data_IF_782908962933
#
_entry.id   IF_782908962933
#
_cell.length_a   1.000
_cell.length_b   1.000
_cell.length_c   1.000
_cell.angle_alpha   90.00
_cell.angle_beta   90.00
_cell.angle_gamma   90.00
#
_symmetry.space_group_name_H-M   'P 1'
#
loop_
_entity.id
_entity.type
_entity.pdbx_description
1 polymer ?
#
# COMPACT_ATOMS: atom_id res chain seq x y z
N UNK A 1 -10.35 -15.75 14.84
CA UNK A 1 -9.53 -14.20 15.20
C UNK A 1 -8.10 -14.54 14.79
N UNK A 2 -7.34 -13.21 14.16
CA UNK A 2 -6.05 -13.57 13.52
C UNK A 2 -5.03 -13.27 14.85
N UNK A 3 -3.97 -14.57 15.07
CA UNK A 3 -3.36 -14.12 15.90
C UNK A 3 -1.82 -13.81 15.09
N UNK A 4 -0.73 -13.29 16.04
CA UNK A 4 0.53 -12.91 14.89
C UNK A 4 0.32 -11.69 13.92
N UNK A 5 -0.98 -11.22 13.69
CA UNK A 5 -0.97 -10.79 12.72
C UNK A 5 -0.19 -9.71 12.29
N UNK A 6 -0.18 -9.42 10.83
CA UNK A 6 1.13 -8.70 10.17
C UNK A 6 -0.18 -8.19 9.29
N UNK A 7 0.25 -6.80 9.14
CA UNK A 7 -0.68 -5.62 8.61
C UNK A 7 0.50 -5.80 6.96
N UNK A 8 0.43 -5.52 6.55
CA UNK A 8 0.94 -6.02 4.80
C UNK A 8 0.68 -4.63 4.08
N UNK A 9 -0.78 -3.79 4.24
CA UNK A 9 -0.46 -2.93 3.02
C UNK A 9 -2.21 -2.48 3.40
N UNK A 10 -3.09 -1.38 3.54
CA UNK A 10 -4.01 -0.84 3.77
C UNK A 10 -5.73 -1.78 4.42
N UNK A 11 -5.90 -1.85 5.02
CA UNK A 11 -7.06 -3.04 5.40
C UNK A 11 -6.25 -4.60 5.51
N UNK A 12 -5.26 -4.72 5.29
CA UNK A 12 -5.16 -6.20 4.52
C UNK A 12 -4.02 -6.63 5.85
N UNK A 13 -4.44 -7.81 6.46
CA UNK A 13 -3.49 -8.22 7.38
C UNK A 13 -3.63 -9.90 7.22
N UNK A 14 -2.38 -10.16 7.52
CA UNK A 14 -2.17 -11.63 7.30
C UNK A 14 -1.73 -12.45 9.11
N UNK A 15 -2.05 -13.40 9.43
CA UNK A 15 -1.73 -13.82 10.60
C UNK A 15 -2.18 -15.74 10.45
N UNK A 16 -2.47 -16.16 11.59
CA UNK A 16 -2.87 -16.89 11.96
C UNK A 16 -4.16 -17.29 12.56
N UNK A 17 -4.95 -18.10 11.36
CA UNK A 17 -6.36 -18.16 11.89
C UNK A 17 -6.53 -19.02 13.31
N UNK A 18 -7.06 -18.40 14.15
CA UNK A 18 -6.88 -19.09 16.04
C UNK A 18 -8.97 -19.32 16.19
N UNK A 19 -9.43 -20.00 16.85
CA UNK A 19 -10.84 -19.98 17.57
C UNK A 19 -10.29 -19.65 19.13
N UNK A 20 -11.33 -19.01 19.62
CA UNK A 20 -11.57 -18.87 20.85
C UNK A 20 -12.51 -18.39 21.31
N UNK A 21 -13.15 -19.18 22.34
CA UNK A 21 -14.25 -18.43 23.10
C UNK A 21 -15.01 -17.16 23.02
N UNK A 22 -16.29 -16.89 22.98
CA UNK A 22 -16.23 -15.50 23.33
C UNK A 22 -16.47 -15.04 24.42
N UNK A 23 -16.39 -15.87 25.66
CA UNK A 23 -16.15 -15.07 27.50
C UNK A 23 -14.73 -14.85 26.97
N UNK A 24 -13.81 -15.19 26.13
CA UNK A 24 -12.42 -15.21 26.36
C UNK A 24 -11.68 -16.32 26.45
N UNK A 25 -10.34 -16.45 26.52
CA UNK A 25 -9.34 -17.71 26.75
C UNK A 25 -8.27 -17.59 26.15
N UNK A 26 -7.80 -18.85 25.96
CA UNK A 26 -6.18 -18.75 24.98
C UNK A 26 -6.61 -19.32 23.74
N UNK A 27 -6.53 -18.44 22.58
CA UNK A 27 -6.22 -18.71 21.34
C UNK A 27 -6.17 -20.21 20.76
N UNK A 28 -6.63 -20.81 20.02
CA UNK A 28 -6.67 -22.04 19.44
C UNK A 28 -6.33 -22.12 17.94
N UNK A 29 -5.12 -22.09 17.62
CA UNK A 29 -4.49 -21.79 16.05
C UNK A 29 -5.26 -23.12 15.36
N UNK A 30 -5.64 -22.65 13.99
CA UNK A 30 -6.10 -23.41 12.99
C UNK A 30 -5.61 -23.52 11.87
N UNK A 31 -5.28 -22.38 11.23
CA UNK A 31 -4.37 -22.32 10.01
C UNK A 31 -3.64 -20.95 9.75
N UNK A 32 -2.23 -21.18 9.26
CA UNK A 32 -0.99 -19.98 8.89
C UNK A 32 -1.21 -19.71 7.76
N UNK A 33 -1.19 -18.20 7.79
CA UNK A 33 -0.80 -17.35 6.38
C UNK A 33 -2.67 -17.02 5.87
N UNK A 34 -3.46 -16.81 6.75
CA UNK A 34 -4.90 -16.45 6.38
C UNK A 34 -4.95 -14.84 6.51
N UNK A 35 -5.81 -14.95 5.70
CA UNK A 35 -6.10 -12.79 5.75
C UNK A 35 -7.69 -12.99 6.40
N UNK A 36 -8.26 -13.66 5.93
CA UNK A 36 -9.70 -13.69 6.46
C UNK A 36 -10.81 -14.72 6.22
N UNK A 37 -12.06 -14.97 7.03
CA UNK A 37 -12.32 -16.30 6.90
C UNK A 37 -14.13 -16.07 7.14
N UNK A 38 -14.63 -16.59 6.66
CA UNK A 38 -16.35 -16.54 6.98
C UNK A 38 -16.70 -18.03 7.09
N UNK A 39 -17.64 -18.34 7.99
CA UNK A 39 -18.36 -19.40 8.47
C UNK A 39 -19.41 -19.73 7.71
N UNK A 40 -19.40 -21.11 7.13
CA UNK A 40 -20.41 -21.96 6.46
C UNK A 40 -21.81 -21.44 7.33
N UNK A 41 -22.93 -21.38 7.01
CA UNK A 41 -24.40 -21.45 7.50
C UNK A 41 -24.57 -22.00 8.82
N UNK A 42 -24.13 -23.28 8.36
CA UNK A 42 -24.37 -24.18 9.80
C UNK A 42 -22.93 -24.17 10.39
N UNK A 43 -22.28 -23.14 10.68
CA UNK A 43 -20.85 -23.58 11.62
C UNK A 43 -20.36 -24.68 11.82
N UNK A 44 -20.18 -25.26 10.58
CA UNK A 44 -19.40 -26.22 10.74
C UNK A 44 -17.99 -26.26 10.08
N UNK A 45 -18.07 -25.49 9.08
CA UNK A 45 -16.41 -25.20 8.53
C UNK A 45 -16.68 -23.68 7.89
N UNK A 46 -15.35 -23.55 7.24
CA UNK A 46 -14.65 -22.09 7.07
C UNK A 46 -14.70 -21.64 5.80
N UNK A 47 -14.90 -20.69 4.76
CA UNK A 47 -14.15 -20.62 3.84
C UNK A 47 -12.78 -19.26 4.78
N UNK A 48 -12.08 -20.11 3.65
CA UNK A 48 -10.44 -19.19 3.94
C UNK A 48 -10.00 -18.36 2.44
N UNK A 49 -9.21 -16.89 2.87
CA UNK A 49 -9.07 -16.45 1.92
C UNK A 49 -7.35 -16.66 2.52
N UNK A 50 -6.30 -17.15 1.94
CA UNK A 50 -4.78 -18.17 2.62
C UNK A 50 -4.21 -17.24 1.27
N UNK A 51 -3.04 -16.33 1.71
CA UNK A 51 -1.88 -15.99 0.50
C UNK A 51 -0.97 -17.39 0.55
N UNK A 52 -0.69 -18.01 -0.55
CA UNK A 52 0.00 -19.31 -0.73
C UNK A 52 1.13 -18.83 -2.18
N UNK A 53 2.42 -18.72 -1.59
CA UNK A 53 3.22 -18.41 -3.35
C UNK A 53 3.12 -17.36 -4.01
N UNK A 54 2.81 -16.30 -2.62
CA UNK A 54 2.61 -15.01 -3.76
C UNK A 54 1.14 -15.03 -4.67
N UNK A 55 0.11 -16.13 -4.30
CA UNK A 55 -1.03 -16.29 -4.88
C UNK A 55 -2.39 -15.80 -3.47
N UNK A 56 -3.41 -14.89 -3.61
CA UNK A 56 -4.50 -15.51 -2.61
C UNK A 56 -5.11 -16.34 -3.44
N UNK A 57 -5.53 -17.46 -2.65
CA UNK A 57 -6.81 -18.85 -2.93
C UNK A 57 -7.65 -18.22 -1.72
N UNK A 58 -9.14 -18.27 -2.22
CA UNK A 58 -10.14 -18.60 -1.68
C UNK A 58 -10.40 -20.29 -1.84
N UNK A 59 -10.66 -20.71 -0.19
CA UNK A 59 -10.46 -22.25 0.16
C UNK A 59 -11.85 -22.87 0.44
N UNK A 60 -12.43 -24.00 0.33
CA UNK A 60 -13.90 -24.40 1.02
C UNK A 60 -13.87 -25.92 -0.13
N UNK A 61 -13.78 -26.92 1.19
CA UNK A 61 -13.31 -26.79 2.83
C UNK A 61 -11.98 -26.24 3.11
N UNK A 62 -11.07 -26.28 3.71
CA UNK A 62 -9.83 -26.34 4.25
C UNK A 62 -8.90 -27.12 3.25
N UNK A 63 -7.63 -26.62 1.96
CA UNK A 63 -7.22 -26.79 1.18
C UNK A 63 -7.64 -27.10 0.08
N UNK A 64 -8.95 -27.06 -0.61
CA UNK A 64 -9.61 -26.90 -1.89
C UNK A 64 -9.74 -25.56 -2.15
N UNK A 65 -8.99 -25.93 -2.79
CA UNK A 65 -9.29 -24.63 -3.51
C UNK A 65 -10.25 -24.04 -4.69
N UNK A 66 -11.11 -22.96 -4.41
CA UNK A 66 -11.86 -22.64 -5.34
C UNK A 66 -12.03 -21.66 -6.74
N UNK A 67 -10.95 -20.57 -6.09
CA UNK A 67 -10.56 -19.16 -6.62
C UNK A 67 -8.88 -18.98 -6.51
N UNK A 68 -8.20 -18.31 -7.33
CA UNK A 68 -7.09 -17.79 -7.11
C UNK A 68 -6.60 -16.89 -8.31
N UNK A 69 -6.29 -15.91 -7.21
CA UNK A 69 -5.70 -14.32 -8.15
C UNK A 69 -4.32 -14.26 -7.68
N UNK A 70 -3.52 -13.28 -8.63
CA UNK A 70 -2.22 -12.87 -8.12
C UNK A 70 -2.38 -11.50 -7.40
N UNK A 71 -3.30 -10.24 -7.47
CA UNK A 71 -4.08 -10.04 -6.65
C UNK A 71 -4.31 -10.24 -5.18
N UNK A 72 -5.25 -9.58 -4.87
CA UNK A 72 -5.51 -10.31 -3.41
C UNK A 72 -7.40 -10.39 -3.88
N UNK A 73 -8.02 -11.14 -2.39
CA UNK A 73 -9.60 -11.58 -1.93
C UNK A 73 -9.91 -10.74 -1.05
N UNK A 74 -10.76 -10.32 -0.76
CA UNK A 74 -11.22 -9.66 0.93
C UNK A 74 -12.38 -9.99 1.21
N UNK A 75 -12.96 -10.25 2.00
CA UNK A 75 -14.44 -10.33 2.33
C UNK A 75 -15.30 -11.28 2.13
N UNK A 76 -14.87 -12.26 2.14
CA UNK A 76 -15.31 -13.70 1.77
C UNK A 76 -16.74 -13.53 2.74
N UNK A 77 -18.26 -14.08 2.25
CA UNK A 77 -18.97 -13.72 2.91
C UNK A 77 -19.99 -15.75 2.02
N UNK A 78 -20.53 -16.25 2.71
CA UNK A 78 -21.07 -17.52 2.29
C UNK A 78 -22.45 -16.65 1.77
N UNK A 79 -23.43 -17.65 1.20
CA UNK A 79 -24.81 -17.50 0.92
C UNK A 79 -25.74 -18.42 1.39
N UNK A 80 -26.46 -17.43 2.13
CA UNK A 80 -27.61 -18.06 3.17
C UNK A 80 -27.91 -19.50 3.52
N UNK A 81 -27.66 -20.15 1.66
CA UNK A 81 -28.11 -21.54 0.97
C UNK A 81 -27.00 -22.30 1.23
N UNK A 82 -25.34 -21.84 1.59
CA UNK A 82 -24.65 -22.19 2.08
C UNK A 82 -23.81 -22.57 0.29
N UNK A 83 -24.29 -22.24 -0.83
CA UNK A 83 -23.88 -22.96 -2.09
C UNK A 83 -22.88 -22.31 -2.59
N UNK A 84 -22.73 -20.92 -2.02
CA UNK A 84 -21.44 -19.99 -3.11
C UNK A 84 -20.91 -19.02 -1.84
N UNK A 85 -20.14 -18.36 -2.18
CA UNK A 85 -19.58 -17.80 -1.33
C UNK A 85 -19.30 -16.46 -2.64
N UNK A 86 -19.55 -15.05 -1.62
CA UNK A 86 -19.56 -13.97 -2.43
C UNK A 86 -17.96 -13.36 -1.69
N UNK A 87 -17.27 -12.57 -2.76
CA UNK A 87 -16.24 -12.22 -2.76
C UNK A 87 -15.56 -10.92 -3.23
N UNK A 88 -14.76 -9.81 -2.72
CA UNK A 88 -13.97 -9.23 -3.69
C UNK A 88 -13.03 -9.32 -3.89
N UNK A 89 -12.54 -8.80 -4.95
CA UNK A 89 -11.08 -9.42 -6.27
C UNK A 89 -10.89 -8.20 -6.38
N UNK A 90 -9.61 -7.99 -6.23
CA UNK A 90 -8.61 -7.02 -6.05
C UNK A 90 -7.34 -7.29 -7.02
N UNK A 91 -7.58 -6.72 -8.35
CA UNK A 91 -6.14 -7.31 -9.57
C UNK A 91 -5.24 -6.82 -9.39
N UNK A 92 -5.17 -5.77 -8.98
CA UNK A 92 -3.88 -5.25 -8.70
C UNK A 92 -3.18 -5.21 -6.53
N UNK A 93 -2.29 -5.97 -5.85
CA UNK A 93 -1.84 -6.23 -5.10
C UNK A 93 -1.77 -4.81 -4.57
N UNK A 94 -2.19 -5.04 -3.45
CA UNK A 94 -2.32 -3.75 -2.35
C UNK A 94 -2.91 -2.11 -2.88
N UNK A 95 -4.08 -2.50 -3.79
CA UNK A 95 -4.61 -1.45 -4.25
C UNK A 95 -6.04 -1.70 -3.70
N UNK A 96 -6.80 -0.57 -3.83
CA UNK A 96 -8.56 -1.24 -3.37
C UNK A 96 -9.73 -1.24 -4.46
N UNK A 97 -9.23 -1.08 -5.73
CA UNK A 97 -9.58 -1.17 -6.95
C UNK A 97 -9.94 -2.51 -7.18
N UNK A 98 -11.68 -2.78 -7.70
CA UNK A 98 -11.90 -4.22 -6.94
C UNK A 98 -12.96 -4.32 -8.31
N UNK A 99 -13.87 -5.61 -7.74
CA UNK A 99 -15.10 -5.98 -8.32
C UNK A 99 -15.59 -7.16 -7.51
N UNK A 100 -16.76 -7.08 -7.75
CA UNK A 100 -17.46 -8.04 -6.61
C UNK A 100 -17.53 -9.04 -7.43
N UNK A 101 -17.63 -10.38 -6.94
CA UNK A 101 -17.54 -11.51 -7.10
C UNK A 101 -18.23 -12.46 -6.48
N UNK A 102 -18.94 -13.85 -7.40
CA UNK A 102 -19.62 -14.97 -6.43
C UNK A 102 -18.69 -16.21 -6.93
N UNK A 103 -18.19 -17.15 -6.02
CA UNK A 103 -17.60 -18.41 -6.47
C UNK A 103 -18.48 -19.53 -5.86
N UNK A 104 -19.06 -20.27 -6.55
CA UNK A 104 -19.75 -21.32 -6.50
C UNK A 104 -18.88 -22.43 -5.75
N UNK A 105 -19.52 -23.99 -4.81
CA UNK A 105 -18.67 -24.52 -4.37
C UNK A 105 -17.78 -25.15 -5.42
N UNK A 106 -18.24 -25.49 -6.84
CA UNK A 106 -17.21 -26.31 -7.58
C UNK A 106 -16.00 -25.36 -8.26
N UNK A 107 -15.91 -24.12 -7.65
CA UNK A 107 -15.31 -23.12 -8.08
C UNK A 107 -15.77 -22.21 -9.17
N UNK A 108 -16.82 -21.99 -9.71
CA UNK A 108 -17.05 -21.49 -10.57
C UNK A 108 -17.55 -20.01 -10.21
N UNK A 109 -16.44 -19.07 -11.10
CA UNK A 109 -16.58 -17.56 -10.75
C UNK A 109 -17.81 -16.69 -11.46
N UNK A 110 -18.29 -16.01 -10.98
CA UNK A 110 -19.15 -15.05 -11.52
C UNK A 110 -18.63 -13.76 -11.20
N UNK A 111 -18.52 -12.92 -11.97
CA UNK A 111 -18.57 -11.31 -11.40
C UNK A 111 -19.49 -10.54 -11.66
N UNK A 112 -19.89 -9.75 -10.73
CA UNK A 112 -21.32 -9.34 -10.54
C UNK A 112 -21.32 -7.65 -10.67
N UNK A 113 -20.21 -7.20 -10.32
CA UNK A 113 -20.00 -5.76 -10.46
C UNK A 113 -18.07 -5.48 -10.48
N UNK A 114 -18.06 -4.44 -11.42
CA UNK A 114 -16.88 -4.31 -11.10
C UNK A 114 -16.67 -2.05 -11.78
N UNK A 115 -15.35 -1.49 -11.82
CA UNK A 115 -15.00 -0.15 -12.17
C UNK A 115 -15.38 0.46 -10.54
N UNK A 116 -14.45 0.26 -9.84
CA UNK A 116 -15.01 0.97 -8.66
C UNK A 116 -13.28 1.30 -8.12
N UNK A 117 -12.82 2.81 -7.93
CA UNK A 117 -11.78 2.60 -7.58
C UNK A 117 -11.23 2.25 -5.68
N UNK A 118 -12.30 2.31 -5.20
CA UNK A 118 -12.53 1.69 -4.00
C UNK A 118 -13.71 0.92 -3.40
N UNK A 119 -13.60 -0.61 -3.11
CA UNK A 119 -14.52 -1.44 -2.66
C UNK A 119 -14.15 -2.16 -1.40
N UNK A 120 -15.28 -2.00 -0.82
CA UNK A 120 -15.06 -2.51 1.03
C UNK A 120 -16.35 -3.23 1.34
N UNK A 121 -16.45 -4.43 1.92
CA UNK A 121 -17.17 -5.36 2.62
C UNK A 121 -18.04 -5.59 1.66
N UNK A 122 -18.52 -6.94 2.22
CA UNK A 122 -19.72 -7.68 1.38
C UNK A 122 -20.07 -8.34 2.15
N UNK A 123 -21.78 -9.06 1.90
CA UNK A 123 -22.97 -9.22 2.88
C UNK A 123 -24.06 -9.36 2.01
N UNK A 124 -24.63 -10.70 2.27
CA UNK A 124 -25.30 -11.27 1.23
C UNK A 124 -27.44 -10.26 2.03
N UNK A 125 -27.84 -10.42 1.24
CA UNK A 125 -29.45 -10.44 1.32
C UNK A 125 -30.09 -11.69 1.83
N UNK A 126 -30.85 -11.21 3.36
CA UNK A 126 -31.61 -12.58 3.85
C UNK A 126 -32.35 -13.99 2.86
N UNK A 127 -32.17 -13.22 1.73
CA UNK A 127 -32.99 -14.18 0.86
C UNK A 127 -32.07 -14.60 -0.47
N UNK A 128 -31.19 -14.39 0.15
CA UNK A 128 -29.60 -15.37 -1.17
C UNK A 128 -29.54 -14.32 -2.23
N UNK A 129 -30.25 -13.38 -2.66
CA UNK A 129 -30.93 -12.87 -4.26
C UNK A 129 -30.09 -12.14 -4.79
N UNK A 130 -29.50 -10.94 -3.79
CA UNK A 130 -28.93 -9.82 -3.82
C UNK A 130 -27.31 -9.62 -3.27
N UNK A 131 -26.60 -9.42 -3.49
CA UNK A 131 -24.86 -9.12 -2.79
C UNK A 131 -25.19 -7.51 -2.46
N UNK A 132 -24.86 -7.34 -1.41
CA UNK A 132 -25.07 -5.74 -0.57
C UNK A 132 -22.98 -6.15 -1.01
N UNK A 133 -22.81 -4.63 -1.41
CA UNK A 133 -21.16 -3.71 -1.20
C UNK A 133 -21.04 -2.52 -0.76
N UNK A 134 -20.26 -1.91 -0.64
CA UNK A 134 -19.36 -0.51 -0.77
C UNK A 134 -18.56 -0.46 -1.55
N UNK A 135 -19.07 0.38 -2.46
CA UNK A 135 -18.22 1.16 -3.66
C UNK A 135 -18.21 2.60 -3.62
N UNK A 136 -16.85 3.25 -4.56
CA UNK A 136 -17.19 4.47 -5.16
C UNK A 136 -15.93 4.72 -5.89
N UNK A 137 -15.77 5.74 -6.20
CA UNK A 137 -14.57 6.51 -7.33
C UNK A 137 -13.49 6.91 -6.25
N UNK A 138 -13.59 7.33 -4.64
CA UNK A 138 -12.38 7.73 -3.85
C UNK A 138 -12.51 6.67 -2.52
N UNK A 139 -11.84 6.79 -1.64
CA UNK A 139 -12.25 6.22 -0.18
C UNK A 139 -13.10 7.31 0.62
N UNK A 140 -13.65 8.44 0.41
CA UNK A 140 -14.30 8.92 0.65
C UNK A 140 -15.43 8.89 0.52
N UNK A 141 -16.23 8.60 -0.44
CA UNK A 141 -17.17 8.54 -0.64
C UNK A 141 -17.69 7.38 -1.42
N UNK A 142 -17.70 6.11 -0.61
CA UNK A 142 -17.89 4.76 -0.85
C UNK A 142 -19.63 4.86 -0.62
N UNK A 143 -20.33 4.29 -1.07
CA UNK A 143 -22.09 4.56 -1.32
C UNK A 143 -22.33 2.30 -0.84
N UNK A 144 -22.99 2.36 -0.80
CA UNK A 144 -23.55 1.16 -0.36
C UNK A 144 -24.50 0.31 -1.69
N UNK A 145 -24.38 -0.49 -2.31
CA UNK A 145 -25.17 -1.07 -3.37
C UNK A 145 -25.63 -2.52 -3.07
N UNK A 146 -26.61 -2.59 -3.85
CA UNK A 146 -26.93 -4.30 -4.19
C UNK A 146 -26.99 -4.55 -5.43
N UNK A 147 -26.26 -5.63 -5.53
CA UNK A 147 -26.40 -6.18 -7.33
C UNK A 147 -26.76 -7.49 -6.85
N UNK A 148 -28.14 -7.87 -8.20
CA UNK A 148 -28.08 -9.46 -7.92
C UNK A 148 -27.54 -9.92 -8.72
N UNK A 149 -27.60 -11.83 -8.79
CA UNK A 149 -27.03 -12.51 -9.76
C UNK A 149 -26.94 -12.44 -10.86
N UNK A 150 -27.72 -11.40 -11.59
CA UNK A 150 -27.46 -11.12 -12.91
C UNK A 150 -26.73 -10.08 -13.12
N UNK A 151 -25.97 -9.22 -12.03
CA UNK A 151 -25.59 -8.15 -12.49
C UNK A 151 -25.88 -6.49 -12.66
N UNK A 152 -27.08 -7.03 -12.35
CA UNK A 152 -28.43 -5.76 -12.07
C UNK A 152 -27.98 -4.70 -10.69
N UNK A 153 -27.29 -3.90 -10.75
CA UNK A 153 -27.06 -3.16 -9.47
C UNK A 153 -28.14 -2.02 -9.30
N UNK A 154 -28.19 -1.67 -7.99
CA UNK A 154 -28.78 -0.20 -7.40
C UNK A 154 -28.17 0.33 -5.98
N UNK A 155 -28.02 1.41 -5.91
CA UNK A 155 -27.85 2.36 -5.07
C UNK A 155 -28.75 1.80 -3.63
N UNK A 156 -28.36 1.84 -2.60
CA UNK A 156 -29.49 1.49 -1.34
C UNK A 156 -29.10 2.79 -0.42
N UNK A 157 -27.72 3.03 -0.34
CA UNK A 157 -27.50 4.09 0.50
C UNK A 157 -26.08 4.95 0.20
N UNK A 158 -26.69 6.21 0.08
CA UNK A 158 -25.52 7.04 -0.25
C UNK A 158 -25.19 8.02 0.95
N UNK A 159 -24.42 8.48 1.51
CA UNK A 159 -23.67 9.38 2.93
C UNK A 159 -22.58 10.22 2.05
N UNK A 160 -22.27 11.15 2.61
CA UNK A 160 -21.01 11.66 2.64
C UNK A 160 -20.21 11.03 4.15
N UNK A 161 -19.06 10.83 3.12
CA UNK A 161 -18.05 10.03 3.87
C UNK A 161 -18.14 8.65 3.39
N UNK A 162 -17.11 7.46 3.66
CA UNK A 162 -16.78 6.48 3.31
C UNK A 162 -18.15 5.42 4.06
N UNK A 163 -18.43 4.64 3.47
CA UNK A 163 -19.17 3.14 4.35
C UNK A 163 -18.68 1.95 3.78
N UNK A 164 -18.92 1.25 4.88
CA UNK A 164 -18.40 -0.20 4.92
C UNK A 164 -19.45 -1.28 5.11
N UNK A 165 -19.89 -1.31 4.21
CA UNK A 165 -21.27 -3.20 5.14
C UNK A 165 -20.46 -4.23 5.32
N UNK A 166 -20.30 -4.65 6.44
CA UNK A 166 -20.17 -5.67 7.45
C UNK A 166 -21.34 -7.27 7.27
N UNK A 167 -22.79 -6.82 7.84
CA UNK A 167 -22.74 -7.54 7.56
C UNK A 167 -24.71 -7.79 7.09
N UNK A 168 -25.80 -8.42 7.79
CA UNK A 168 -26.58 -7.97 7.12
C UNK A 168 -27.81 -9.80 7.64
N UNK A 169 -28.43 -9.27 8.93
CA UNK A 169 -29.31 -9.92 9.93
C UNK A 169 -30.57 -10.94 9.30
N UNK A 170 -31.14 -12.09 9.90
CA UNK A 170 -31.78 -12.31 9.18
C UNK A 170 -33.14 -11.32 8.93
N UNK A 171 -33.37 -10.39 9.84
CA UNK A 171 -34.36 -9.42 10.06
C UNK A 171 -34.08 -8.50 8.85
N UNK A 172 -32.98 -8.64 8.06
CA UNK A 172 -32.92 -7.52 7.57
C UNK A 172 -31.98 -6.21 8.27
N UNK A 173 -31.79 -6.43 9.24
CA UNK A 173 -30.87 -5.20 10.04
C UNK A 173 -29.36 -5.42 9.60
N UNK A 174 -29.30 -3.97 8.92
CA UNK A 174 -27.52 -4.31 8.25
C UNK A 174 -26.56 -3.30 9.51
N UNK A 175 -25.23 -4.46 9.43
CA UNK A 175 -23.92 -3.93 10.08
C UNK A 175 -22.99 -3.12 9.17
N UNK A 176 -23.45 -1.46 9.57
CA UNK A 176 -22.24 -0.80 8.65
C UNK A 176 -21.64 0.40 9.33
N UNK A 177 -20.15 0.40 9.41
CA UNK A 177 -19.75 1.32 9.60
C UNK A 177 -20.12 2.55 8.41
N UNK A 178 -19.43 3.78 9.13
CA UNK A 178 -19.19 5.11 8.12
C UNK A 178 -17.45 5.09 9.01
N UNK A 179 -17.13 5.52 7.75
CA UNK A 179 -15.47 5.70 7.86
C UNK A 179 -14.76 6.61 7.85
N UNK A 180 -14.20 7.63 8.37
CA UNK A 180 -13.63 9.06 8.10
C UNK A 180 -11.94 8.53 7.90
N UNK A 181 -11.29 8.83 6.88
CA UNK A 181 -9.92 8.29 6.18
C UNK A 181 -9.17 9.87 6.24
N UNK A 182 -8.63 10.09 7.14
CA UNK A 182 -7.72 11.74 6.87
C UNK A 182 -6.01 11.00 5.94
N UNK A 183 -5.97 11.32 5.24
CA UNK A 183 -4.26 10.95 5.08
C UNK A 183 -3.75 12.74 5.23
N UNK A 184 -2.89 12.92 6.22
CA UNK A 184 -2.39 14.43 6.29
C UNK A 184 -1.04 14.93 6.15
N UNK A 185 -0.47 15.30 5.22
CA UNK A 185 0.85 15.32 5.18
C UNK A 185 1.76 16.52 6.28
N UNK A 186 2.22 15.85 6.84
CA UNK A 186 2.86 17.30 7.73
C UNK A 186 4.76 17.40 7.22
N UNK A 187 5.60 18.89 7.56
CA UNK A 187 6.78 19.16 7.64
C UNK A 187 7.12 19.72 8.43
N UNK A 188 8.55 19.58 8.99
CA UNK A 188 9.29 20.48 9.44
C UNK A 188 10.33 20.91 8.67
N UNK A 189 10.11 21.99 7.83
CA UNK A 189 11.08 22.83 7.11
C UNK A 189 12.13 23.18 7.92
N UNK A 190 13.53 23.38 7.21
CA UNK A 190 14.69 23.81 7.81
C UNK A 190 14.58 24.64 9.02
N UNK A 191 15.23 24.85 10.18
CA UNK A 191 15.52 26.26 10.64
C UNK A 191 14.02 26.66 11.53
N UNK A 192 12.78 25.76 11.01
CA UNK A 192 11.63 25.78 12.01
C UNK A 192 11.69 25.02 13.62
N UNK A 193 10.63 25.15 13.99
CA UNK A 193 10.55 24.74 15.51
C UNK A 193 9.50 23.42 15.61
N UNK A 194 8.35 24.35 14.47
CA UNK A 194 6.80 23.69 14.28
C UNK A 194 6.77 23.19 12.71
N UNK A 195 5.86 21.86 12.73
CA UNK A 195 6.22 21.53 11.85
C UNK A 195 4.41 22.68 10.91
N UNK A 196 4.38 21.82 9.72
CA UNK A 196 3.21 22.70 8.91
C UNK A 196 2.31 21.70 7.96
N UNK A 197 1.17 21.69 8.16
CA UNK A 197 0.41 21.15 7.39
C UNK A 197 0.83 20.88 5.91
N UNK A 198 1.22 20.23 4.69
CA UNK A 198 1.44 20.43 3.58
C UNK A 198 0.37 19.23 3.03
N UNK A 199 -0.63 19.05 3.26
CA UNK A 199 -1.51 17.97 2.22
C UNK A 199 -1.95 19.35 1.65
N UNK A 200 -2.44 18.84 0.29
CA UNK A 200 -2.96 19.83 -0.44
C UNK A 200 -4.77 19.60 -0.62
N UNK A 201 -5.07 17.78 -1.04
CA UNK A 201 -6.74 17.38 -0.82
C UNK A 201 -6.17 16.49 0.01
N UNK A 202 -7.02 15.05 0.22
CA UNK A 202 -7.19 14.71 1.12
C UNK A 202 -6.35 13.36 1.29
N UNK A 203 -5.56 13.14 0.51
CA UNK A 203 -4.45 11.78 -0.13
C UNK A 203 -3.19 12.06 -0.44
N UNK A 204 -2.16 13.11 0.87
CA UNK A 204 -1.33 13.49 -0.06
C UNK A 204 0.31 12.79 0.88
N UNK A 205 0.95 12.22 -0.26
CA UNK A 205 2.08 11.40 0.04
C UNK A 205 3.18 12.32 -0.27
N UNK A 206 4.40 12.79 0.69
CA UNK A 206 5.74 13.56 0.56
C UNK A 206 6.78 11.82 0.41
N UNK A 207 7.29 12.08 -0.77
CA UNK A 207 8.50 11.33 -1.36
C UNK A 207 9.60 11.52 -1.46
N UNK A 208 9.71 13.07 -1.71
CA UNK A 208 11.49 13.23 -1.80
C UNK A 208 11.12 14.71 -1.34
N UNK A 209 12.35 15.12 -0.77
CA UNK A 209 12.40 16.91 -0.26
C UNK A 209 13.61 17.00 -1.49
N UNK A 210 14.05 18.21 -2.08
CA UNK A 210 15.08 18.45 -2.93
C UNK A 210 16.05 18.76 -2.18
N UNK A 211 17.51 18.73 -3.34
CA UNK A 211 18.63 18.29 -2.33
C UNK A 211 19.38 19.99 -1.84
N UNK A 212 18.56 21.14 -2.60
CA UNK A 212 18.16 22.20 -1.72
C UNK A 212 17.15 22.93 -1.25
N UNK A 213 16.65 21.56 -0.45
CA UNK A 213 15.32 21.26 0.69
C UNK A 213 14.25 22.77 0.30
N UNK A 214 14.15 23.29 -0.88
CA UNK A 214 13.02 24.32 -1.61
C UNK A 214 11.73 23.81 -2.03
N UNK A 215 11.74 22.60 -2.35
CA UNK A 215 10.76 21.59 -2.83
C UNK A 215 10.42 20.41 -2.39
N UNK A 216 9.22 19.62 -1.86
CA UNK A 216 8.81 18.79 -1.23
C UNK A 216 8.08 17.94 -2.87
N UNK A 217 8.68 17.00 -3.36
CA UNK A 217 7.74 15.94 -4.33
C UNK A 217 6.85 15.12 -3.62
N UNK A 218 5.97 14.74 -3.75
CA UNK A 218 4.44 14.28 -3.17
C UNK A 218 3.76 13.47 -4.18
N UNK A 219 2.71 12.27 -4.13
CA UNK A 219 1.88 11.62 -4.49
C UNK A 219 0.46 12.54 -4.16
N UNK A 220 -0.41 12.92 -4.64
CA UNK A 220 -1.74 12.89 -4.48
C UNK A 220 -2.86 11.68 -5.27
N UNK A 221 -3.46 11.07 -4.46
CA UNK A 221 -4.17 9.49 -4.43
C UNK A 221 -5.72 10.25 -4.59
N UNK A 222 -5.95 11.25 -4.75
CA UNK A 222 -7.60 12.00 -4.92
C UNK A 222 -7.45 11.88 -6.71
N UNK A 223 -9.02 11.36 -6.85
CA UNK A 223 -9.38 11.05 -8.07
C UNK A 223 -9.96 12.52 -8.83
N UNK A 224 -9.97 13.32 -7.90
CA UNK A 224 -10.27 14.81 -8.94
C UNK A 224 -9.04 15.54 -9.58
N UNK A 225 -8.19 14.92 -9.35
CA UNK A 225 -6.53 15.25 -10.35
C UNK A 225 -6.96 14.23 -11.65
N UNK A 226 -7.29 13.16 -12.17
CA UNK A 226 -6.83 12.80 -13.48
C UNK A 226 -7.51 11.24 -12.37
N UNK A 227 -7.92 9.94 -13.47
CA UNK A 227 -8.01 8.73 -12.93
C UNK A 227 -6.95 7.78 -12.16
N UNK A 228 -6.16 8.25 -12.51
CA UNK A 228 -4.56 7.47 -11.47
C UNK A 228 -3.95 8.67 -10.70
N UNK A 229 -3.02 7.78 -9.80
CA UNK A 229 -2.24 8.92 -8.54
C UNK A 229 -1.13 9.62 -9.65
N UNK A 230 -1.27 11.04 -9.14
CA UNK A 230 -1.00 12.32 -9.42
C UNK A 230 0.55 12.30 -8.87
N UNK A 231 1.70 12.91 -9.51
CA UNK A 231 2.99 13.59 -9.13
C UNK A 231 3.29 14.78 -8.86
N UNK A 232 3.31 15.20 -7.81
CA UNK A 232 2.73 16.47 -7.56
C UNK A 232 4.19 17.52 -7.03
N UNK A 233 4.54 18.90 -7.24
CA UNK A 233 5.42 19.30 -6.32
C UNK A 233 4.92 20.65 -5.61
N UNK A 234 5.68 21.17 -4.42
CA UNK A 234 5.54 21.97 -3.88
C UNK A 234 6.79 22.41 -3.29
N UNK A 235 6.22 23.85 -3.20
CA UNK A 235 7.40 24.89 -2.57
C UNK A 235 7.77 24.14 -0.68
N UNK A 236 8.51 24.44 -0.11
CA UNK A 236 8.66 23.86 1.20
C UNK A 236 8.25 25.55 2.12
N UNK A 237 8.17 26.38 1.31
CA UNK A 237 7.21 27.45 1.72
C UNK A 237 5.93 27.90 1.98
N UNK A 238 5.09 27.01 1.43
CA UNK A 238 3.86 27.07 1.38
C UNK A 238 3.05 27.27 0.33
N UNK A 239 4.54 27.73 -0.62
CA UNK A 239 3.36 27.95 -2.35
C UNK A 239 2.38 26.98 -2.23
N UNK A 240 1.28 27.11 -3.60
CA UNK A 240 0.64 26.21 -3.92
C UNK A 240 1.05 24.98 -4.54
N UNK A 241 0.56 23.75 -4.57
CA UNK A 241 0.97 22.79 -5.10
C UNK A 241 1.15 22.56 -6.95
N UNK A 242 2.16 22.24 -8.10
CA UNK A 242 1.75 22.19 -8.98
C UNK A 242 1.84 20.84 -9.07
N UNK A 243 0.80 20.17 -10.00
CA UNK A 243 0.57 19.36 -10.71
C UNK A 243 1.95 18.66 -11.50
N UNK A 244 2.51 17.63 -11.69
CA UNK A 244 3.41 17.09 -12.78
C UNK A 244 2.77 16.33 -14.40
N UNK A 245 2.15 15.63 -13.52
CA UNK A 245 1.57 14.48 -14.70
C UNK A 245 1.34 13.23 -13.87
N UNK A 246 0.67 11.94 -14.34
CA UNK A 246 0.22 10.66 -13.78
C UNK A 246 1.15 10.12 -12.90
N UNK A 247 0.85 9.36 -12.22
CA UNK A 247 1.54 8.42 -11.46
C UNK A 247 2.15 8.65 -9.95
N UNK A 248 2.34 7.77 -9.65
CA UNK A 248 3.08 7.51 -8.36
C UNK A 248 4.61 8.37 -8.36
N UNK A 249 4.40 9.53 -7.11
CA UNK A 249 6.08 10.30 -7.66
C UNK A 249 6.67 9.31 -6.20
N UNK A 250 8.27 9.09 -7.17
CA UNK A 250 9.28 8.62 -6.73
C UNK A 250 9.85 9.12 -5.87
N UNK A 251 11.18 10.20 -6.56
CA UNK A 251 12.55 10.82 -6.20
C UNK A 251 12.60 12.13 -7.44
N UNK A 252 13.48 13.17 -6.81
CA UNK A 252 13.80 13.94 -7.32
C UNK A 252 15.38 13.61 -7.79
N UNK A 253 15.67 13.85 -9.18
CA UNK A 253 16.71 14.35 -9.66
C UNK A 253 17.76 14.83 -8.92
N UNK A 254 19.65 14.48 -8.29
CA UNK A 254 20.40 15.41 -7.66
C UNK A 254 20.47 16.88 -7.94
N UNK A 255 20.11 17.11 -9.08
CA UNK A 255 20.33 18.33 -9.96
C UNK A 255 18.63 18.93 -9.56
N UNK A 256 17.82 18.83 -9.40
CA UNK A 256 16.50 19.27 -8.79
C UNK A 256 15.76 19.32 -9.89
N UNK A 257 16.48 18.81 -11.56
CA UNK A 257 15.31 19.30 -12.89
C UNK A 257 14.27 17.97 -13.04
N UNK A 258 14.37 16.91 -12.66
CA UNK A 258 13.28 16.13 -12.78
C UNK A 258 12.57 15.23 -11.53
N UNK A 259 11.55 14.96 -11.58
CA UNK A 259 10.80 14.37 -11.04
C UNK A 259 10.25 13.24 -11.56
N UNK A 260 10.81 12.15 -11.00
CA UNK A 260 10.58 10.22 -10.96
C UNK A 260 9.54 10.06 -10.67
N UNK A 261 8.96 9.41 -11.71
CA UNK A 261 7.18 8.31 -11.24
C UNK A 261 7.39 7.44 -11.88
N UNK A 262 6.08 6.17 -11.49
CA UNK A 262 5.73 5.23 -11.79
C UNK A 262 4.18 5.61 -12.61
N UNK A 263 4.09 5.50 -13.67
CA UNK A 263 2.62 5.84 -14.03
C UNK A 263 2.16 3.87 -14.15
N UNK A 264 1.03 3.59 -13.70
CA UNK A 264 0.44 2.87 -13.92
C UNK A 264 -0.01 2.42 -14.80
N UNK A 265 0.62 1.21 -15.87
CA UNK A 265 -0.18 1.04 -16.67
C UNK A 265 -0.07 -0.71 -17.26
N UNK A 266 -0.36 -1.22 -18.24
CA UNK A 266 0.18 -2.68 -18.18
C UNK A 266 1.09 -2.63 -20.04
N UNK A 267 2.48 -2.78 -19.60
CA UNK A 267 3.51 -2.64 -18.17
C UNK A 267 3.24 -1.32 -17.83
N UNK A 268 3.45 -1.29 -16.49
CA UNK A 268 4.03 -0.20 -15.85
C UNK A 268 5.23 0.68 -16.75
N UNK A 269 4.85 2.14 -16.77
CA UNK A 269 6.13 3.01 -16.77
C UNK A 269 6.91 3.72 -16.01
N UNK A 270 8.15 4.21 -16.36
CA UNK A 270 8.73 4.88 -15.55
C UNK A 270 8.73 6.82 -16.39
N UNK A 271 8.47 7.46 -16.01
CA UNK A 271 8.04 8.56 -16.52
C UNK A 271 9.37 9.84 -15.69
N UNK A 272 9.84 10.47 -16.17
CA UNK A 272 10.89 11.90 -16.15
C UNK A 272 9.82 13.31 -16.41
N UNK A 273 8.93 13.96 -15.22
CA UNK A 273 8.54 15.21 -15.44
C UNK A 273 9.56 16.00 -14.97
N UNK A 274 9.65 17.21 -15.85
CA UNK A 274 10.95 18.35 -15.99
C UNK A 274 9.77 19.39 -14.48
N UNK A 275 10.73 19.30 -13.77
CA UNK A 275 10.49 20.25 -12.57
C UNK A 275 10.45 21.67 -13.00
N UNK A 276 10.62 22.80 -14.29
CA UNK A 276 10.39 23.63 -14.84
C UNK A 276 10.18 23.32 -16.26
N UNK A 277 10.50 24.32 -16.93
CA UNK A 277 10.25 24.03 -18.06
C UNK A 277 10.86 22.75 -19.29
N UNK A 278 10.23 21.82 -19.91
CA UNK A 278 10.57 21.28 -20.64
C UNK A 278 9.67 20.16 -21.27
N UNK A 279 9.90 19.10 -21.44
CA UNK A 279 8.74 18.05 -21.94
C UNK A 279 9.03 16.74 -21.26
N UNK A 280 8.44 16.14 -20.99
CA UNK A 280 8.16 14.53 -20.09
C UNK A 280 9.09 13.94 -21.01
N UNK A 281 9.58 12.86 -20.42
CA UNK A 281 10.50 11.64 -20.98
C UNK A 281 9.95 10.46 -20.35
N UNK A 282 9.92 9.40 -21.46
CA UNK A 282 9.25 8.04 -20.62
C UNK A 282 10.40 7.31 -20.99
N UNK A 283 11.19 6.39 -20.18
CA UNK A 283 12.18 5.09 -19.99
C UNK A 283 11.86 4.68 -20.38
N UNK A 284 12.48 3.50 -21.25
CA UNK A 284 12.37 2.55 -21.85
C UNK A 284 13.22 1.60 -21.23
N UNK A 285 12.22 0.66 -20.47
CA UNK A 285 12.70 -0.31 -19.34
C UNK A 285 13.29 -1.93 -19.79
N UNK A 286 12.98 -2.22 -21.20
CA UNK A 286 13.03 -3.62 -21.58
C UNK A 286 11.69 -4.50 -20.90
N UNK A 287 12.14 -5.88 -20.61
CA UNK A 287 11.49 -6.43 -19.73
C UNK A 287 10.63 -6.53 -18.55
N UNK A 288 11.03 -5.47 -17.76
CA UNK A 288 10.45 -5.04 -16.58
C UNK A 288 9.03 -4.68 -16.60
N UNK A 289 8.28 -5.04 -16.28
CA UNK A 289 6.57 -4.95 -16.13
C UNK A 289 6.11 -4.65 -15.30
N UNK A 290 6.41 -4.40 -13.85
CA UNK A 290 5.91 -3.87 -12.50
C UNK A 290 6.87 -3.30 -11.91
N UNK A 291 6.75 -2.20 -10.99
CA UNK A 291 7.76 -1.30 -10.52
C UNK A 291 7.45 -1.58 -8.57
N UNK A 292 8.45 -1.52 -7.57
CA UNK A 292 8.03 -1.01 -6.79
C UNK A 292 8.44 0.24 -5.95
N UNK A 293 9.63 0.39 -6.57
CA UNK A 293 10.59 1.37 -6.03
C UNK A 293 11.46 2.05 -6.99
N UNK A 294 11.43 2.96 -7.32
CA UNK A 294 12.50 3.59 -8.73
C UNK A 294 12.90 5.31 -7.45
N UNK A 295 14.67 5.31 -7.85
CA UNK A 295 15.32 5.97 -7.56
C UNK A 295 16.44 6.81 -8.18
N UNK A 296 16.83 7.67 -8.26
CA UNK A 296 18.05 8.38 -8.95
C UNK A 296 19.46 7.96 -8.08
N UNK A 297 20.24 7.49 -9.21
CA UNK A 297 21.85 7.21 -8.12
C UNK A 297 22.14 8.77 -8.21
N UNK A 298 23.33 9.04 -7.70
CA UNK A 298 24.10 10.46 -6.76
C UNK A 298 24.16 11.06 -8.25
N UNK A 299 24.52 10.54 -9.53
CA UNK A 299 25.10 10.98 -10.82
C UNK A 299 23.67 11.31 -11.76
N UNK A 300 22.68 11.34 -11.02
CA UNK A 300 21.87 12.05 -11.85
C UNK A 300 21.72 11.59 -13.40
N UNK A 301 22.04 10.81 -13.65
CA UNK A 301 21.79 9.58 -15.03
C UNK A 301 21.52 8.31 -14.81
N UNK A 302 21.19 7.78 -13.91
CA UNK A 302 21.26 6.14 -13.33
C UNK A 302 19.90 5.98 -12.64
N UNK A 303 19.26 5.70 -12.78
CA UNK A 303 17.91 5.15 -12.33
C UNK A 303 18.77 3.52 -11.46
N UNK A 304 17.86 3.41 -9.55
CA UNK A 304 17.69 2.49 -9.53
C UNK A 304 16.24 1.99 -9.40
N UNK A 305 16.01 0.96 -10.20
CA UNK A 305 14.07 0.38 -10.55
C UNK A 305 14.20 -0.72 -9.66
N UNK A 306 13.63 -1.17 -8.85
CA UNK A 306 12.92 -2.28 -7.78
C UNK A 306 11.88 -2.78 -8.60
N UNK A 307 11.20 -3.66 -8.78
CA UNK A 307 10.18 -4.50 -10.08
C UNK A 307 10.22 -5.73 -10.55
N UNK A 308 9.82 -6.53 -11.27
CA UNK A 308 9.78 -8.02 -11.94
C UNK A 308 9.71 -7.54 -13.68
N UNK A 309 10.06 -8.92 -14.12
CA UNK A 309 9.74 -9.22 -15.17
C UNK A 309 8.82 -10.38 -15.33
N UNK A 310 7.86 -10.81 -16.04
CA UNK A 310 7.07 -11.20 -16.28
C UNK A 310 7.31 -12.67 -15.83
N UNK A 311 6.69 -13.53 -14.54
CA UNK A 311 7.10 -14.48 -14.09
C UNK A 311 7.96 -14.57 -13.15
N UNK A 312 8.75 -13.75 -12.82
CA UNK A 312 9.99 -13.58 -11.89
C UNK A 312 9.46 -12.69 -10.57
N UNK A 313 10.43 -12.88 -9.12
CA UNK A 313 10.35 -12.10 -8.41
C UNK A 313 11.14 -10.74 -8.41
N UNK A 314 10.77 -10.04 -7.57
CA UNK A 314 10.99 -8.66 -7.54
C UNK A 314 12.88 -8.25 -6.78
N UNK A 315 13.01 -7.71 -7.90
CA UNK A 315 14.61 -7.65 -8.01
C UNK A 315 15.20 -6.22 -8.61
N UNK A 316 16.28 -5.60 -8.22
CA UNK A 316 16.77 -4.28 -8.20
C UNK A 316 17.65 -4.35 -9.40
N UNK A 317 17.25 -3.31 -10.23
CA UNK A 317 17.84 -3.30 -11.52
C UNK A 317 18.97 -1.65 -11.55
N UNK A 318 20.02 -1.67 -12.46
CA UNK A 318 20.57 -0.05 -12.75
C UNK A 318 19.98 -0.22 -14.14
N UNK A 319 19.37 1.52 -14.39
CA UNK A 319 19.17 1.72 -15.68
C UNK A 319 19.56 3.65 -16.30
N UNK A 320 19.82 3.38 -16.91
CA UNK A 320 20.13 4.68 -17.87
C UNK A 320 19.24 5.66 -17.97
N UNK A 321 18.76 6.63 -17.52
CA UNK A 321 17.63 7.35 -18.59
C UNK A 321 17.86 8.13 -19.49
N UNK A 322 18.77 7.42 -20.21
CA UNK A 322 18.96 7.81 -21.97
C UNK A 322 17.98 6.16 -22.38
N UNK A 323 17.63 5.33 -21.71
CA UNK A 323 17.33 3.91 -22.21
C UNK A 323 18.13 3.18 -22.56
N UNK A 324 18.05 1.96 -23.04
CA UNK A 324 18.81 0.93 -23.21
C UNK A 324 18.08 -0.61 -21.77
N UNK A 325 18.99 -1.81 -22.40
CA UNK A 325 18.54 -2.84 -21.07
C UNK A 325 18.65 -2.58 -19.97
N UNK A 326 17.73 -2.67 -19.07
CA UNK A 326 18.16 -2.61 -17.50
C UNK A 326 19.26 -3.81 -17.00
N UNK A 327 19.96 -3.46 -16.30
CA UNK A 327 21.16 -4.83 -15.60
C UNK A 327 20.58 -5.18 -14.26
N UNK A 328 20.16 -5.85 -13.86
CA UNK A 328 20.12 -6.65 -12.25
C UNK A 328 21.45 -6.16 -11.55
N UNK A 329 21.03 -5.82 -10.55
CA UNK A 329 22.30 -5.60 -9.52
C UNK A 329 21.96 -6.41 -8.22
N UNK A 330 20.76 -7.02 -8.10
CA UNK A 330 20.33 -7.85 -6.99
C UNK A 330 19.97 -9.05 -7.50
N UNK A 331 19.95 -10.49 -6.54
CA UNK A 331 19.14 -11.13 -6.33
C UNK A 331 17.56 -10.88 -6.85
N UNK A 332 16.89 -12.21 -6.76
CA UNK A 332 15.34 -12.01 -6.63
C UNK A 332 14.93 -11.73 -5.31
N UNK A 333 13.39 -11.41 -4.95
CA UNK A 333 12.96 -11.14 -3.59
C UNK A 333 13.93 -9.78 -2.72
N UNK A 334 14.45 -9.02 -3.51
CA UNK A 334 14.99 -7.59 -3.07
C UNK A 334 14.25 -6.51 -3.14
N UNK A 335 13.73 -6.15 -2.15
CA UNK A 335 12.93 -4.58 -2.59
C UNK A 335 13.64 -3.22 -2.16
N UNK A 336 12.31 -2.36 -2.17
CA UNK A 336 12.35 -0.55 -1.57
C UNK A 336 14.35 -0.35 -1.96
N UNK A 337 15.17 -0.38 -2.89
CA UNK A 337 16.07 0.00 -3.10
C UNK A 337 16.47 1.21 -2.76
N UNK A 338 17.94 1.94 -2.27
CA UNK A 338 18.25 2.86 -2.10
C UNK A 338 19.69 2.71 -2.08
N UNK A 339 20.03 4.02 -2.97
CA UNK A 339 21.57 4.09 -3.26
C UNK A 339 22.26 5.05 -2.60
N UNK A 340 23.39 4.59 -2.16
CA UNK A 340 24.35 5.39 -1.15
C UNK A 340 24.88 7.13 -1.42
N UNK A 341 25.29 7.83 -0.92
CA UNK A 341 25.61 9.22 -1.23
C UNK A 341 26.94 9.18 -2.16
N UNK A 342 27.60 8.10 -1.90
CA UNK A 342 28.62 8.01 -2.98
C UNK A 342 28.39 7.05 -4.30
N UNK A 343 27.64 6.43 -4.52
CA UNK A 343 26.96 5.92 -5.93
C UNK A 343 27.21 4.65 -5.99
N UNK A 344 27.90 3.75 -4.82
CA UNK A 344 28.76 2.44 -5.13
C UNK A 344 28.12 1.01 -4.22
N UNK A 345 27.38 1.58 -3.59
CA UNK A 345 26.35 0.55 -2.60
C UNK A 345 24.49 1.20 -3.04
N UNK A 346 24.45 0.12 -2.64
CA UNK A 346 22.56 -0.52 -3.23
C UNK A 346 22.06 -0.90 -1.38
N UNK A 347 21.11 -0.21 -1.02
CA UNK A 347 20.69 -0.87 0.45
C UNK A 347 19.30 -1.02 -0.30
N UNK A 348 18.87 -2.75 0.02
CA UNK A 348 17.71 -2.96 -0.09
C UNK A 348 16.82 -3.87 1.28
N UNK A 349 15.67 -3.63 1.08
CA UNK A 349 14.81 -5.28 2.23
C UNK A 349 15.07 -6.68 1.64
N UNK A 350 15.47 -6.96 2.22
CA UNK A 350 15.15 -8.28 2.15
C UNK A 350 14.62 -9.39 3.63
N UNK A 351 14.00 -10.59 2.99
CA UNK A 351 12.94 -11.41 4.14
C UNK A 351 13.58 -11.52 5.67
N UNK A 352 14.95 -11.46 5.54
CA UNK A 352 15.50 -11.65 6.88
C UNK A 352 16.30 -9.92 8.01
N UNK A 353 15.89 -9.01 6.70
CA UNK A 353 15.91 -7.65 6.97
C UNK A 353 17.12 -6.70 6.22
N UNK A 354 17.85 -5.48 6.38
CA UNK A 354 18.17 -4.67 5.18
C UNK A 354 19.76 -5.43 4.98
N UNK A 355 19.84 -5.36 3.43
CA UNK A 355 21.06 -6.46 2.65
C UNK A 355 21.68 -5.17 2.03
N UNK A 356 23.16 -4.85 1.95
CA UNK A 356 23.99 -4.54 0.71
C UNK A 356 24.95 -4.62 -0.26
N UNK A 357 24.46 -4.18 -1.23
CA UNK A 357 24.62 -4.61 -2.72
C UNK A 357 26.26 -3.52 -3.32
N UNK A 358 27.27 -4.29 -3.62
CA UNK A 358 27.90 -3.39 -4.47
C UNK A 358 26.59 -2.89 -6.10
N UNK A 359 26.86 -1.49 -6.34
CA UNK A 359 26.10 -0.75 -7.26
C UNK A 359 25.99 -1.69 -8.60
N UNK A 360 27.26 -2.14 -8.71
CA UNK A 360 27.36 -2.96 -10.31
C UNK A 360 27.59 -4.46 -10.10
N UNK A 361 26.83 -5.06 -9.20
CA UNK A 361 26.17 -6.25 -8.93
C UNK A 361 26.96 -6.74 -8.21
N UNK A 362 26.53 -7.89 -7.49
CA UNK A 362 27.53 -8.99 -6.74
C UNK A 362 27.46 -9.65 -5.69
N UNK A 363 27.79 -10.24 -4.70
CA UNK A 363 27.42 -11.11 -3.28
C UNK A 363 26.71 -9.96 -2.29
N UNK A 364 25.41 -9.99 -1.89
CA UNK A 364 24.98 -9.37 -1.16
C UNK A 364 25.58 -9.22 0.51
N UNK A 365 25.24 -8.28 1.56
CA UNK A 365 26.01 -8.28 2.66
C UNK A 365 24.74 -8.01 3.49
N UNK A 366 24.60 -8.92 4.50
CA UNK A 366 23.56 -8.79 5.50
C UNK A 366 24.28 -7.03 6.61
N UNK A 367 23.17 -6.70 6.68
CA UNK A 367 23.54 -5.50 7.52
C UNK A 367 23.14 -6.06 9.39
N UNK A 368 24.58 -5.51 10.10
CA UNK A 368 24.60 -6.64 11.43
C UNK A 368 23.04 -5.86 11.91
N UNK A 369 22.68 -6.21 12.77
CA UNK A 369 21.63 -5.38 13.92
C UNK A 369 20.05 -4.90 12.84
N UNK A 370 20.19 -5.22 11.70
CA UNK A 370 18.90 -4.84 10.78
C UNK A 370 17.70 -6.01 11.54
N UNK A 371 16.45 -5.63 11.68
CA UNK A 371 15.54 -6.25 11.90
C UNK A 371 14.20 -6.98 10.54
N UNK A 372 13.91 -7.86 10.67
CA UNK A 372 12.38 -7.43 9.53
C UNK A 372 11.53 -5.99 10.23
N UNK A 373 10.97 -6.00 9.14
CA UNK A 373 10.20 -4.57 9.55
C UNK A 373 10.91 -2.68 9.73
N UNK A 374 12.06 -3.19 9.46
CA UNK A 374 13.37 -2.28 9.70
C UNK A 374 13.09 -1.69 7.49
N UNK A 375 12.84 -0.08 7.57
CA UNK A 375 12.36 0.74 6.02
C UNK A 375 13.83 1.75 6.33
N UNK A 376 14.59 1.42 5.14
CA UNK A 376 15.44 2.35 5.11
C UNK A 376 15.33 4.08 4.51
N UNK A 377 15.26 4.74 5.21
CA UNK A 377 14.93 6.21 4.74
C UNK A 377 15.85 7.33 3.98
N UNK A 378 17.28 6.84 4.39
CA UNK A 378 17.95 7.95 3.62
C UNK A 378 19.37 7.65 4.33
N UNK A 379 20.62 7.30 3.58
CA UNK A 379 22.11 6.86 3.71
C UNK A 379 22.24 8.12 4.43
N UNK A 380 23.49 8.43 5.02
CA UNK A 380 23.76 8.72 5.83
C UNK A 380 25.10 9.38 5.07
N UNK A 381 25.24 11.15 5.44
CA UNK A 381 26.65 11.65 3.99
C UNK A 381 27.62 10.95 4.10
N UNK A 382 28.06 9.94 5.21
CA UNK A 382 29.68 9.46 5.13
C UNK A 382 29.48 7.91 4.36
N UNK A 383 28.12 7.90 3.75
CA UNK A 383 28.06 6.20 3.22
C UNK A 383 28.35 5.16 4.21
N UNK A 384 27.93 5.25 6.04
CA UNK A 384 28.51 4.23 6.47
C UNK A 384 27.33 3.85 7.49
N UNK A 385 26.69 4.53 7.58
CA UNK A 385 24.92 4.47 8.41
C UNK A 385 23.95 4.83 7.41
N UNK A 386 23.10 4.24 7.28
CA UNK A 386 21.54 4.59 7.15
C UNK A 386 20.63 5.33 8.20
N UNK A 387 19.51 6.23 8.07
CA UNK A 387 18.21 6.46 8.41
C UNK A 387 17.41 5.25 8.53
N UNK A 388 16.90 4.97 9.26
CA UNK A 388 15.61 3.84 9.19
C UNK A 388 14.91 3.82 10.62
N UNK A 389 13.52 3.70 10.13
CA UNK A 389 11.95 3.42 10.84
C UNK A 389 11.95 1.92 10.63
N UNK A 390 10.51 2.19 11.45
CA UNK A 390 10.62 0.17 11.93
C UNK A 390 8.81 1.00 10.85
N UNK A 391 8.32 -0.05 10.44
CA UNK A 391 7.34 -0.66 9.72
C UNK A 391 5.74 0.04 10.97
N UNK A 392 4.84 0.78 10.92
CA UNK A 392 3.98 0.44 12.00
C UNK A 392 4.54 1.38 13.52
N UNK A 393 5.21 1.79 13.81
CA UNK A 393 5.46 2.18 14.72
C UNK A 393 5.06 3.70 14.91
N UNK A 394 4.27 4.16 15.65
CA UNK A 394 3.79 5.44 15.65
C UNK A 394 3.52 5.86 17.49
N UNK A 395 4.31 7.08 17.72
CA UNK A 395 4.98 7.69 17.05
C UNK A 395 6.35 7.16 16.03
N UNK A 396 6.47 7.50 15.04
CA UNK A 396 7.41 7.03 14.32
C UNK A 396 9.47 7.27 15.28
N UNK A 397 10.12 6.13 15.11
CA UNK A 397 11.12 5.88 16.16
C UNK A 397 12.15 6.40 14.86
N UNK A 398 12.92 7.69 14.48
CA UNK A 398 13.86 7.54 13.11
C UNK A 398 15.40 7.00 13.85
N UNK A 399 15.70 5.85 13.55
CA UNK A 399 16.94 5.60 14.35
C UNK A 399 18.34 5.64 13.34
N UNK A 400 19.42 5.95 13.35
CA UNK A 400 20.77 6.03 12.72
C UNK A 400 21.40 4.21 13.03
N UNK A 401 21.33 3.37 11.50
CA UNK A 401 22.32 2.43 11.80
C UNK A 401 23.46 2.24 11.39
N UNK A 402 24.34 1.83 12.08
CA UNK A 402 25.53 1.91 11.50
C UNK A 402 25.83 0.65 10.87
N UNK A 403 26.13 0.56 9.54
CA UNK A 403 26.21 -0.58 8.61
C UNK A 403 27.29 -1.77 8.84
N UNK A 404 28.22 -1.53 9.62
CA UNK A 404 29.36 -1.96 10.04
C UNK A 404 29.35 -2.99 11.70
N UNK A 405 28.60 -2.22 12.55
CA UNK A 405 28.56 -2.59 13.51
C UNK A 405 27.19 -3.12 14.23
N UNK A 406 26.13 -2.56 13.61
CA UNK A 406 24.44 -2.79 13.70
C UNK A 406 24.46 -1.73 15.13
N UNK A 407 25.14 -1.17 15.27
CA UNK A 407 24.55 -0.32 16.46
C UNK A 407 23.67 1.09 16.00
N UNK A 408 22.55 0.97 17.15
CA UNK A 408 21.16 1.88 16.93
C UNK A 408 21.82 2.96 17.45
N UNK A 409 21.17 4.42 17.51
CA UNK A 409 21.02 5.61 17.83
C UNK A 409 19.94 6.27 17.26
N UNK A 410 18.89 6.04 18.27
CA UNK A 410 17.94 7.32 17.86
C UNK A 410 18.29 9.12 17.47
N UNK A 411 17.62 8.94 16.77
CA UNK A 411 18.12 10.56 15.94
C UNK A 411 16.87 11.45 16.51
N UNK A 412 15.42 11.22 16.20
CA UNK A 412 14.25 11.65 16.37
C UNK A 412 12.91 10.49 16.75
N UNK A 413 12.00 10.74 17.37
CA UNK A 413 10.74 11.22 17.34
C UNK A 413 9.99 11.45 16.28
N UNK A 414 8.87 11.05 15.83
CA UNK A 414 8.19 12.00 14.79
C UNK A 414 6.93 11.66 14.82
N UNK A 415 5.74 12.48 14.67
CA UNK A 415 4.28 12.25 14.62
C UNK A 415 3.40 13.19 14.65
N UNK A 416 2.58 13.45 14.54
CA UNK A 416 1.18 14.41 15.08
C UNK A 416 1.10 14.50 16.40
N UNK A 417 0.91 15.65 17.54
CA UNK A 417 0.61 16.06 18.63
C UNK A 417 -0.54 15.23 19.02
N UNK A 418 -1.51 15.20 18.14
CA UNK A 418 -2.71 14.06 18.74
C UNK A 418 -2.74 12.85 17.93
N UNK A 419 -2.57 11.50 18.45
CA UNK A 419 -1.92 10.16 18.27
C UNK A 419 -3.93 9.65 18.26
N UNK A 420 -4.44 10.26 18.55
CA UNK A 420 -6.31 9.84 18.64
C UNK A 420 -6.63 9.22 16.72
N UNK A 421 -6.88 7.65 16.80
CA UNK A 421 -6.74 7.20 15.88
C UNK A 421 -5.93 7.00 14.45
N UNK A 422 -4.55 7.81 14.64
CA UNK A 422 -3.82 7.48 14.10
C UNK A 422 -2.96 6.20 14.06
N UNK A 423 -3.62 5.32 12.63
CA UNK A 423 -2.89 3.88 12.91
C UNK A 423 -1.64 3.85 11.55
N UNK A 424 -1.04 4.99 11.09
CA UNK A 424 0.12 5.57 10.56
C UNK A 424 0.82 6.37 10.26
N UNK A 425 2.10 6.26 10.76
CA UNK A 425 2.65 7.88 10.55
C UNK A 425 4.14 7.15 9.23
N UNK A 426 3.19 6.93 7.61
CA UNK A 426 4.38 6.34 7.01
C UNK A 426 4.14 6.95 5.39
N UNK A 427 4.84 7.45 4.55
CA UNK A 427 6.66 7.24 4.22
C UNK A 427 7.07 9.04 5.87
N UNK A 428 8.06 8.60 5.78
CA UNK A 428 8.98 9.21 6.43
C UNK A 428 10.11 10.03 5.25
N UNK A 429 10.30 11.04 5.25
CA UNK A 429 11.23 11.52 4.67
C UNK A 429 12.13 12.22 5.17
N UNK A 430 13.30 12.70 4.89
CA UNK A 430 14.43 13.29 5.73
C UNK A 430 15.38 14.02 4.59
N UNK A 431 15.46 15.11 4.53
CA UNK A 431 16.87 16.53 3.54
C UNK A 431 18.24 15.61 3.65
N UNK A 432 18.66 16.15 2.97
CA UNK A 432 20.22 15.78 2.60
C UNK A 432 21.00 16.42 3.97
N UNK A 433 20.42 17.11 4.28
CA UNK A 433 21.46 17.79 5.62
C UNK A 433 20.65 17.41 6.60
N UNK A 434 19.93 16.92 6.73
CA UNK A 434 18.83 15.61 8.12
C UNK A 434 18.18 16.87 8.82
N UNK A 435 18.38 17.86 8.43
CA UNK A 435 17.38 19.01 9.21
C UNK A 435 16.13 19.48 9.14
N UNK A 436 15.39 18.90 7.75
CA UNK A 436 14.35 18.51 7.06
C UNK A 436 13.45 17.61 6.70
N UNK A 437 12.24 17.09 7.59
CA UNK A 437 11.41 16.11 7.07
C UNK A 437 9.89 16.26 6.84
N UNK A 438 9.57 15.46 6.10
CA UNK A 438 8.29 15.05 6.18
C UNK A 438 7.27 13.91 6.26
N UNK A 439 6.07 14.11 6.55
CA UNK A 439 5.48 12.22 6.61
C UNK A 439 4.03 12.59 6.34
N UNK A 440 3.91 11.13 5.99
CA UNK A 440 2.34 11.30 6.14
C UNK A 440 1.65 10.77 7.47
N UNK A 441 0.80 11.28 7.96
CA UNK A 441 -0.17 10.43 9.25
C UNK A 441 -1.56 10.27 8.62
N UNK A 442 -1.67 9.05 8.65
CA UNK A 442 -2.91 8.25 8.23
C UNK A 442 -3.81 7.92 9.31
N UNK A 443 -5.23 8.45 9.83
CA UNK A 443 -5.60 8.39 10.34
C UNK A 443 -7.38 7.91 10.10
N UNK A 444 -7.57 6.69 11.00
CA UNK A 444 -9.34 6.35 10.91
C UNK A 444 -9.87 6.70 11.72
N UNK A 445 -11.30 7.13 11.32
CA UNK A 445 -12.37 7.05 12.72
C UNK A 445 -13.59 6.22 12.05
N UNK A 446 -14.00 5.17 12.59
CA UNK A 446 -15.01 4.37 12.35
C UNK A 446 -16.55 4.58 13.05
N UNK A 447 -17.34 4.71 12.95
CA UNK A 447 -18.46 4.84 13.61
C UNK A 447 -19.52 3.60 13.16
N UNK A 448 -19.65 2.99 14.23
CA UNK A 448 -20.63 1.33 13.93
C UNK A 448 -22.17 1.69 14.24
N UNK A 449 -22.81 1.32 12.90
CA UNK A 449 -24.41 1.61 13.20
C UNK A 449 -25.16 -0.10 12.94
N UNK A 450 -25.91 -0.38 13.74
CA UNK A 450 -27.17 -0.71 13.30
C UNK A 450 -27.91 0.18 12.46
N UNK A 451 -28.29 -0.26 11.16
CA UNK A 451 -29.43 0.08 10.08
C UNK A 451 -30.68 -0.80 10.14
N UNK A 452 -31.38 -0.12 10.12
CA UNK A 452 -33.28 -0.69 10.08
C UNK A 452 -33.72 0.37 8.25
N UNK A 453 -34.69 -0.85 8.20
CA UNK A 453 -35.69 -0.45 6.95
C UNK A 453 -34.83 0.00 5.69
N UNK A 454 -33.70 -0.32 5.45
CA UNK A 454 -32.41 -0.39 3.96
C UNK A 454 -33.48 -1.40 3.14
N UNK A 455 -33.97 -0.91 2.02
CA UNK A 455 -34.39 -1.89 1.27
C UNK A 455 -33.83 -2.12 -0.12
#
# INVERSE_FOLDING_TARGET
>A
VLTNARYQRHKLFTGTLSRMPLEGGAPREIQENVREADWNPDGSDLALIRNVGGKDRLEFPLGKVLAETGGYFSDPRFSPDGKSIAVMEHPLRFDDRGSVAVVDLAGKKTLLSDGYWAEEGVAWSPDGREVFFAGGNDYKNTHIYAVDLKGRRRTVLQSPGGLTIHDIARDGRQLVTRDDHAREAYMLPSGQTRERDMSWLDLTFPVAIAADGRNVLFTEENTNLGPMYSACVRGTDGSPPVRLGDGSAQDISPDGKWALAIVPSKPERIVLYPMGPGQTKTIETGPVVAYENAVFFPDGKTLLLCGHESGSGVRCYAQSISGGKPRPVTPEDRSLGTVSSDGRRILTLAPAGLEVYPSEGGAGTPVPGSRPGDIPVRWGADARSVLAVRDWEVPIRLERLDLATGRRDLVRTVGPADLTGVVQAFPLIVSADEKSYAYTSRRYRSLLFAVEGLK
#
